data_IF_246388366075
#
_entry.id   IF_246388366075
#
_cell.length_a   1.000
_cell.length_b   1.000
_cell.length_c   1.000
_cell.angle_alpha   90.00
_cell.angle_beta   90.00
_cell.angle_gamma   90.00
#
_symmetry.space_group_name_H-M   'P 1'
#
loop_
_entity.id
_entity.type
_entity.pdbx_description
1 polymer ?
#
# COMPACT_ATOMS: atom_id res chain seq x y z
N UNK A 1 21.16 -11.10 -16.08
CA UNK A 1 21.76 -10.50 -14.96
C UNK A 1 21.77 -8.93 -14.54
N UNK A 2 22.05 -8.15 -15.41
CA UNK A 2 21.47 -6.46 -15.33
C UNK A 2 20.10 -6.08 -15.31
N UNK A 3 19.43 -6.45 -16.10
CA UNK A 3 18.27 -6.70 -16.15
C UNK A 3 17.49 -6.94 -15.05
N UNK A 4 17.49 -7.77 -14.55
CA UNK A 4 16.69 -8.49 -13.14
C UNK A 4 17.75 -7.48 -12.09
N UNK A 5 18.50 -7.17 -11.80
CA UNK A 5 19.39 -6.06 -10.82
C UNK A 5 18.54 -5.01 -10.99
N UNK A 6 18.03 -4.57 -12.12
CA UNK A 6 17.29 -3.10 -12.29
C UNK A 6 15.97 -3.31 -11.86
N UNK A 7 15.53 -4.53 -12.33
CA UNK A 7 13.75 -4.30 -11.94
C UNK A 7 13.74 -4.58 -10.36
N UNK A 8 14.63 -5.32 -9.49
CA UNK A 8 14.42 -5.49 -8.52
C UNK A 8 15.17 -3.86 -7.41
N UNK A 9 16.10 -3.51 -8.18
CA UNK A 9 16.29 -1.93 -7.59
C UNK A 9 14.96 -1.29 -7.98
N UNK A 10 14.11 -1.32 -8.96
CA UNK A 10 13.96 -0.20 -8.70
C UNK A 10 12.43 -0.30 -8.15
N UNK A 11 12.06 -1.69 -8.40
CA UNK A 11 10.87 -2.57 -7.69
C UNK A 11 11.01 -1.57 -5.69
N UNK A 12 12.12 -2.07 -5.27
CA UNK A 12 12.42 -1.38 -3.76
C UNK A 12 12.33 -0.13 -3.97
N UNK A 13 12.79 0.30 -5.06
CA UNK A 13 12.90 2.22 -4.69
C UNK A 13 11.19 2.69 -4.70
N UNK A 14 10.13 2.00 -5.91
CA UNK A 14 8.82 2.14 -6.08
C UNK A 14 8.15 2.18 -4.53
N UNK A 15 8.64 1.29 -4.00
CA UNK A 15 8.17 0.61 -2.37
C UNK A 15 8.33 1.72 -1.20
N UNK A 16 9.79 2.19 -1.47
CA UNK A 16 10.19 2.77 -0.55
C UNK A 16 9.29 4.48 -1.05
N UNK A 17 9.43 4.94 -2.08
CA UNK A 17 8.37 6.08 -2.14
C UNK A 17 7.21 5.35 -1.78
N UNK A 18 6.54 5.11 -1.70
CA UNK A 18 5.06 4.30 -0.99
C UNK A 18 4.91 4.49 -0.17
N UNK A 19 6.03 3.91 0.84
CA UNK A 19 6.31 3.55 1.97
C UNK A 19 6.20 4.83 2.71
N UNK A 20 7.07 6.01 2.38
CA UNK A 20 7.44 7.21 2.70
C UNK A 20 6.08 8.35 2.70
N UNK A 21 5.37 8.23 1.46
CA UNK A 21 4.10 9.01 1.04
C UNK A 21 2.61 8.38 1.80
N UNK A 22 2.67 7.11 1.77
CA UNK A 22 1.67 6.41 3.12
C UNK A 22 2.31 6.95 4.36
N UNK A 23 3.13 6.74 4.94
CA UNK A 23 4.13 7.32 6.27
C UNK A 23 3.31 9.16 6.07
N UNK A 24 3.57 9.54 5.38
CA UNK A 24 3.47 10.95 5.02
C UNK A 24 1.74 11.61 4.92
N UNK A 25 0.93 10.53 4.41
CA UNK A 25 -0.10 10.50 4.63
C UNK A 25 -1.12 10.55 5.83
N UNK A 26 0.03 9.74 6.87
CA UNK A 26 -0.79 9.82 7.87
C UNK A 26 -0.47 11.07 9.03
N UNK A 27 0.61 11.72 8.89
CA UNK A 27 0.58 13.17 9.69
C UNK A 27 -0.88 14.00 9.90
N UNK A 28 -1.43 14.32 10.78
CA UNK A 28 -2.51 14.70 10.94
C UNK A 28 -2.54 16.63 10.14
N UNK A 29 -2.56 16.72 9.63
CA UNK A 29 -2.92 17.95 9.11
C UNK A 29 -4.08 18.47 8.13
N UNK A 30 -5.05 19.27 8.11
CA UNK A 30 -5.56 20.28 7.31
C UNK A 30 -4.48 20.74 6.02
N UNK A 31 -3.43 21.15 6.10
CA UNK A 31 -2.80 21.61 5.28
C UNK A 31 -1.49 20.34 4.51
N UNK A 32 -2.02 18.97 4.97
CA UNK A 32 -1.33 18.22 4.05
C UNK A 32 -2.26 17.54 3.32
N UNK A 33 -2.26 17.79 2.22
CA UNK A 33 -3.18 17.13 0.94
C UNK A 33 -3.44 15.42 0.83
N UNK A 34 -2.16 14.86 1.56
CA UNK A 34 -1.85 13.58 1.36
C UNK A 34 -3.20 13.16 2.81
N UNK A 35 -2.92 13.42 3.60
CA UNK A 35 -3.59 13.37 4.54
C UNK A 35 -5.47 13.13 4.54
N UNK A 36 -5.15 14.61 3.63
CA UNK A 36 -6.93 14.52 3.20
C UNK A 36 -7.62 13.25 2.12
N UNK A 37 -6.41 13.37 1.33
CA UNK A 37 -6.94 12.49 0.13
C UNK A 37 -6.72 10.75 0.66
N UNK A 38 -5.92 10.33 1.40
CA UNK A 38 -5.84 9.51 1.82
C UNK A 38 -6.70 8.74 2.96
N UNK A 39 -6.97 9.59 3.86
CA UNK A 39 -8.60 9.42 4.57
C UNK A 39 -9.86 9.06 3.95
N UNK A 40 -10.14 9.02 2.88
CA UNK A 40 -10.83 8.51 1.72
C UNK A 40 -10.92 7.36 1.66
N UNK A 41 -9.25 6.64 1.79
CA UNK A 41 -9.63 4.99 1.68
C UNK A 41 -9.39 4.57 2.94
N UNK A 42 -9.43 5.18 3.90
CA UNK A 42 -9.54 4.80 5.48
C UNK A 42 -10.94 4.48 5.80
N UNK A 43 -11.95 5.26 5.02
CA UNK A 43 -13.56 5.34 5.39
C UNK A 43 -14.56 3.79 5.09
N UNK A 44 -13.33 3.38 4.14
CA UNK A 44 -14.01 2.34 3.57
C UNK A 44 -13.83 0.60 4.43
N UNK A 45 -14.86 0.44 4.48
CA UNK A 45 -15.00 -1.16 5.62
C UNK A 45 -14.95 -2.31 5.09
N UNK A 46 -13.76 -2.79 5.40
CA UNK A 46 -13.93 -3.59 4.57
C UNK A 46 -13.85 -5.10 5.43
N UNK A 47 -14.29 -5.54 6.88
CA UNK A 47 -14.05 -6.49 7.97
C UNK A 47 -14.71 -7.53 6.92
N UNK A 48 -16.43 -7.00 6.42
CA UNK A 48 -17.26 -8.02 6.20
C UNK A 48 -17.11 -8.32 4.20
N UNK A 49 -15.91 -7.08 3.94
CA UNK A 49 -16.17 -7.38 2.05
C UNK A 49 -15.63 -8.34 1.92
N UNK A 50 -16.53 -9.05 0.21
CA UNK A 50 -16.31 -10.19 0.10
C UNK A 50 -15.04 -9.62 -1.49
N UNK A 51 -14.38 -10.46 -1.85
CA UNK A 51 -13.61 -9.97 -3.18
C UNK A 51 -13.87 -10.29 -4.08
N UNK A 52 -14.50 -9.19 -4.90
CA UNK A 52 -14.98 -8.73 -6.40
C UNK A 52 -14.33 -8.33 -7.55
N UNK A 53 -15.02 -8.53 -8.38
CA UNK A 53 -13.82 -8.20 -9.66
C UNK A 53 -13.98 -6.28 -9.86
N UNK A 54 -13.42 -5.75 -10.33
CA UNK A 54 -13.02 -4.51 -10.35
C UNK A 54 -14.59 -3.98 -10.91
N UNK A 55 -14.58 -2.72 -10.29
CA UNK A 55 -15.34 -1.61 -11.06
C UNK A 55 -15.01 -1.55 -12.18
N UNK A 56 -16.15 -1.08 -13.11
CA UNK A 56 -15.89 -0.37 -14.75
C UNK A 56 -14.78 0.43 -14.51
N UNK A 57 -14.71 1.32 -13.96
CA UNK A 57 -13.90 2.87 -14.11
C UNK A 57 -12.52 2.29 -13.49
N UNK A 58 -12.39 1.53 -12.54
CA UNK A 58 -11.33 0.99 -12.26
C UNK A 58 -10.28 0.56 -13.11
N UNK A 59 -10.67 0.24 -14.25
CA UNK A 59 -9.79 -0.28 -15.54
C UNK A 59 -8.80 0.61 -15.99
N UNK A 60 -9.35 1.97 -16.12
CA UNK A 60 -8.98 3.04 -16.42
C UNK A 60 -8.51 4.02 -15.04
N UNK A 61 -7.58 2.99 -14.34
CA UNK A 61 -7.46 3.88 -13.33
C UNK A 61 -7.94 4.92 -12.24
N UNK A 62 -9.16 4.89 -12.21
CA UNK A 62 -10.13 5.72 -11.85
C UNK A 62 -10.94 4.76 -10.76
N UNK A 63 -10.59 5.31 -9.16
CA UNK A 63 -10.97 4.85 -7.68
C UNK A 63 -11.95 5.06 -7.23
N UNK A 64 -13.39 4.86 -7.66
CA UNK A 64 -14.08 5.64 -6.80
C UNK A 64 -14.37 7.13 -7.29
N UNK A 65 -13.60 7.75 -6.59
CA UNK A 65 -13.93 9.36 -6.16
C UNK A 65 -12.81 9.80 -6.66
N UNK A 66 -12.93 11.22 -6.93
CA UNK A 66 -11.39 12.01 -7.31
C UNK A 66 -10.19 11.74 -5.76
N UNK A 67 -10.25 11.69 -4.87
CA UNK A 67 -9.89 11.53 -3.71
C UNK A 67 -8.91 10.29 -3.73
N UNK A 68 -10.20 9.22 -3.43
CA UNK A 68 -9.17 7.79 -3.67
C UNK A 68 -8.70 8.37 -4.90
N UNK A 69 -9.12 8.29 -5.45
CA UNK A 69 -7.85 8.72 -7.57
C UNK A 69 -6.86 9.07 -7.05
N UNK A 70 -6.11 10.02 -6.53
CA UNK A 70 -5.13 10.62 -6.52
C UNK A 70 -4.33 10.11 -5.34
N UNK A 71 -5.09 9.34 -4.22
CA UNK A 71 -4.12 8.95 -2.94
C UNK A 71 -3.59 8.04 -3.68
N UNK A 72 -4.15 6.83 -4.74
CA UNK A 72 -3.47 6.18 -5.24
C UNK A 72 -2.59 6.08 -6.06
N UNK A 73 -2.80 7.18 -7.35
CA UNK A 73 -1.93 7.83 -8.02
C UNK A 73 -0.84 8.31 -7.37
N UNK A 74 -0.58 9.48 -6.26
CA UNK A 74 0.13 9.45 -6.07
C UNK A 74 0.97 9.31 -5.36
N UNK A 75 0.36 7.97 -4.39
CA UNK A 75 1.09 7.13 -3.49
C UNK A 75 1.68 5.95 -4.13
N UNK A 76 1.12 5.40 -5.12
CA UNK A 76 1.39 4.31 -5.58
C UNK A 76 1.97 4.31 -7.21
N UNK A 77 0.99 4.86 -8.31
CA UNK A 77 1.27 5.00 -9.32
C UNK A 77 2.05 6.29 -10.10
N UNK A 78 2.54 6.99 -9.72
CA UNK A 78 3.68 8.28 -9.96
C UNK A 78 4.80 7.98 -9.34
N UNK A 79 5.35 7.04 -8.92
CA UNK A 79 6.75 6.11 -8.76
C UNK A 79 6.88 5.45 -9.98
N UNK A 80 6.32 4.31 -10.61
CA UNK A 80 5.99 3.90 -11.20
C UNK A 80 6.64 4.32 -13.14
N UNK A 81 5.26 5.80 -12.76
CA UNK A 81 5.85 6.58 -14.09
C UNK A 81 7.31 7.35 -14.24
N UNK A 82 7.58 7.14 -13.15
CA UNK A 82 8.83 8.22 -13.12
C UNK A 82 9.89 7.15 -13.33
N UNK A 83 9.66 6.16 -13.18
CA UNK A 83 10.67 4.84 -13.55
C UNK A 83 10.58 4.61 -14.94
N UNK A 84 9.18 4.87 -15.83
CA UNK A 84 9.26 4.87 -17.32
C UNK A 84 9.69 5.47 -17.78
N UNK A 85 9.28 7.06 -17.86
CA UNK A 85 10.76 8.11 -17.94
C UNK A 85 12.24 7.99 -18.08
N UNK A 86 13.16 7.10 -16.75
CA UNK A 86 14.11 6.94 -16.26
C UNK A 86 14.77 5.65 -17.22
N UNK A 87 14.12 4.95 -16.46
CA UNK A 87 14.38 3.63 -17.82
C UNK A 87 13.10 2.57 -18.16
N UNK A 88 12.86 3.15 -19.54
CA UNK A 88 11.31 2.42 -20.01
C UNK A 88 11.00 0.86 -20.38
N UNK A 89 12.26 0.44 -20.92
CA UNK A 89 11.59 -1.55 -20.57
C UNK A 89 11.73 -2.09 -19.11
N UNK A 90 12.56 -1.79 -17.98
CA UNK A 90 12.13 -2.35 -16.76
C UNK A 90 10.67 -1.36 -15.99
N UNK A 91 10.84 0.03 -16.15
CA UNK A 91 10.00 0.76 -15.89
C UNK A 91 8.13 0.25 -16.60
N UNK A 92 8.24 -0.16 -17.48
CA UNK A 92 6.82 -0.17 -18.36
C UNK A 92 6.48 -1.76 -17.27
N UNK A 93 7.61 -2.54 -17.55
CA UNK A 93 7.18 -4.16 -16.59
C UNK A 93 6.65 -3.57 -15.38
N UNK A 94 7.38 -2.85 -14.55
CA UNK A 94 6.45 -2.58 -13.16
C UNK A 94 5.41 -2.07 -13.20
N UNK A 95 5.07 -1.15 -14.38
CA UNK A 95 3.69 -0.17 -13.98
C UNK A 95 2.80 -1.19 -14.81
N UNK A 96 3.29 -2.57 -15.44
CA UNK A 96 2.18 -3.51 -15.65
C UNK A 96 1.68 -4.29 -14.38
N UNK A 97 2.60 -4.70 -13.82
CA UNK A 97 2.58 -5.49 -12.80
C UNK A 97 1.95 -4.86 -11.10
N UNK A 98 2.01 -3.30 -11.57
CA UNK A 98 1.21 -2.46 -10.59
C UNK A 98 -0.12 -1.96 -11.32
N UNK A 99 0.21 -2.01 -12.57
CA UNK A 99 -1.67 -1.92 -12.77
C UNK A 99 -2.31 -3.41 -12.47
N UNK A 100 -2.07 -4.72 -12.59
CA UNK A 100 -2.92 -5.53 -12.42
C UNK A 100 -2.94 -5.89 -11.23
N UNK A 101 -2.31 -5.26 -10.23
CA UNK A 101 -1.97 -5.36 -8.92
C UNK A 101 -3.38 -4.72 -8.27
N UNK A 102 -3.41 -3.04 -8.56
CA UNK A 102 -4.49 -1.86 -8.36
C UNK A 102 -5.63 -2.31 -8.96
N UNK A 103 -5.63 -2.97 -9.82
CA UNK A 103 -6.99 -2.94 -10.99
C UNK A 103 -7.73 -4.23 -10.01
N UNK A 104 -6.88 -4.97 -9.84
CA UNK A 104 -7.09 -6.49 -9.98
C UNK A 104 -7.53 -7.52 -8.29
N UNK A 105 -6.40 -6.54 -7.38
CA UNK A 105 -5.19 -7.31 -6.35
C UNK A 105 -5.44 -6.60 -4.72
N UNK A 106 -5.79 -5.18 -5.21
CA UNK A 106 -5.38 -4.20 -4.18
C UNK A 106 -6.59 -3.71 -3.19
N UNK A 107 -7.56 -3.69 -3.79
CA UNK A 107 -8.90 -3.73 -2.66
C UNK A 107 -9.64 -5.01 -2.12
N UNK A 108 -10.53 -5.76 -2.26
CA UNK A 108 -11.12 -6.77 -1.46
C UNK A 108 -10.49 -7.99 -1.89
N UNK A 109 -9.29 -7.97 -2.54
CA UNK A 109 -8.88 -9.35 -3.21
C UNK A 109 -7.72 -9.60 -1.79
N UNK A 110 -6.73 -9.27 -1.98
CA UNK A 110 -5.71 -9.20 -1.14
C UNK A 110 -5.08 -8.00 -0.24
N UNK A 111 -5.24 -6.82 -0.25
CA UNK A 111 -4.66 -5.85 0.73
C UNK A 111 -5.77 -5.54 1.58
N UNK A 112 -6.98 -5.70 1.61
CA UNK A 112 -8.24 -5.49 2.15
C UNK A 112 -9.09 -6.56 3.03
N UNK A 113 -8.20 -7.78 2.22
CA UNK A 113 -8.58 -9.18 2.43
C UNK A 113 -8.33 -9.84 4.15
N UNK A 114 -9.15 -9.94 5.14
CA UNK A 114 -8.65 -10.19 6.90
C UNK A 114 -8.77 -11.68 6.46
N UNK A 115 -9.15 -12.24 5.68
CA UNK A 115 -8.81 -14.11 5.71
C UNK A 115 -7.08 -13.98 4.98
N UNK A 116 -7.03 -13.70 4.57
CA UNK A 116 -5.25 -13.72 4.34
C UNK A 116 -4.58 -13.34 5.40
N UNK A 117 -3.90 -14.27 6.17
CA UNK A 117 -3.44 -14.25 7.29
C UNK A 117 -2.22 -15.36 7.36
N UNK A 118 -1.02 -14.94 8.74
CA UNK A 118 -0.35 -15.77 8.79
C UNK A 118 1.07 -15.67 8.42
N UNK A 119 1.55 -16.58 8.08
CA UNK A 119 3.56 -16.28 7.93
C UNK A 119 3.73 -15.45 6.66
N UNK A 120 2.51 -15.44 5.45
CA UNK A 120 2.76 -15.03 4.49
C UNK A 120 2.90 -13.35 4.73
N UNK A 121 2.02 -12.88 5.65
CA UNK A 121 1.80 -11.29 5.60
C UNK A 121 2.87 -10.51 6.71
N UNK A 122 3.91 -11.77 7.18
CA UNK A 122 4.62 -10.83 7.87
C UNK A 122 5.97 -10.39 6.46
N UNK A 123 5.85 -10.53 5.54
CA UNK A 123 6.54 -10.29 3.93
C UNK A 123 6.00 -9.51 3.35
N UNK A 124 4.82 -9.82 3.24
CA UNK A 124 3.93 -9.37 1.92
C UNK A 124 2.73 -8.41 3.14
N UNK A 125 3.33 -7.28 2.73
CA UNK A 125 1.87 -6.02 3.48
C UNK A 125 0.57 -5.61 3.09
N UNK A 126 -0.24 -7.01 2.99
CA UNK A 126 -1.26 -7.55 2.95
C UNK A 126 -2.42 -7.89 3.70
N UNK A 127 -3.94 -8.38 3.64
CA UNK A 127 -4.60 -8.93 4.36
C UNK A 127 -4.68 -8.65 5.66
N UNK A 128 -4.36 -9.78 6.54
CA UNK A 128 -3.97 -9.32 8.12
C UNK A 128 -2.83 -7.69 8.47
N UNK A 129 -2.04 -8.27 7.75
CA UNK A 129 -0.54 -6.72 7.81
C UNK A 129 -1.50 -5.53 7.75
N UNK A 130 -2.16 -5.52 6.09
CA UNK A 130 -2.67 -4.60 6.23
C UNK A 130 -3.36 -3.65 6.44
N UNK A 131 -4.79 -4.62 6.78
CA UNK A 131 -5.92 -4.10 7.92
C UNK A 131 -5.87 -4.31 9.50
N UNK A 132 -4.51 -4.68 9.87
CA UNK A 132 -4.03 -3.79 10.71
C UNK A 132 -4.07 -2.14 10.93
N UNK A 133 -3.12 -1.90 9.99
CA UNK A 133 -2.98 -0.50 9.31
C UNK A 133 -4.15 0.47 9.44
N UNK A 134 -5.63 0.05 8.75
CA UNK A 134 -6.75 0.59 8.97
C UNK A 134 -7.05 0.70 10.59
N UNK A 135 -6.95 -0.08 11.08
CA UNK A 135 -7.35 -0.27 12.98
C UNK A 135 -5.89 0.35 13.62
N UNK A 136 -4.90 0.77 13.39
CA UNK A 136 -3.91 1.04 13.84
C UNK A 136 -3.44 2.08 13.30
N UNK A 137 -3.83 3.12 12.59
CA UNK A 137 -2.64 4.08 11.88
C UNK A 137 -1.10 4.44 12.10
N UNK A 138 -0.63 4.19 13.33
CA UNK A 138 0.82 4.67 13.43
C UNK A 138 1.67 3.50 13.25
N UNK A 139 1.99 2.38 12.19
CA UNK A 139 2.55 1.78 11.71
C UNK A 139 1.89 1.01 11.06
N UNK A 140 3.21 -0.24 9.98
CA UNK A 140 2.12 -1.04 9.10
C UNK A 140 2.17 -0.24 7.27
N UNK A 141 3.35 1.13 7.60
CA UNK A 141 2.68 1.52 6.14
C UNK A 141 3.45 0.95 4.94
N UNK A 142 3.75 -0.07 4.77
CA UNK A 142 4.04 -0.68 3.26
C UNK A 142 2.83 -1.55 3.02
N UNK A 143 2.78 -0.90 1.32
CA UNK A 143 1.71 -1.38 0.27
C UNK A 143 1.99 -3.14 -0.15
N UNK A 144 2.98 -3.42 -0.84
CA UNK A 144 3.52 -4.98 -1.44
C UNK A 144 3.96 -5.57 -0.66
N UNK A 145 5.20 -4.99 0.02
CA UNK A 145 5.78 -5.41 1.20
C UNK A 145 6.18 -4.57 2.36
N UNK A 146 6.59 -5.66 3.47
CA UNK A 146 6.83 -5.35 5.10
C UNK A 146 7.97 -4.48 5.17
N UNK A 147 9.04 -5.20 3.95
CA UNK A 147 10.33 -4.98 4.57
C UNK A 147 10.65 -3.41 5.05
N UNK A 148 10.30 -2.21 3.97
CA UNK A 148 10.44 -1.04 4.80
C UNK A 148 10.11 -0.70 6.07
N UNK A 149 8.65 -1.36 6.41
CA UNK A 149 8.27 -0.95 7.87
C UNK A 149 9.37 -2.01 9.15
N UNK A 150 10.15 -3.32 8.40
CA UNK A 150 11.42 -3.42 9.46
C UNK A 150 12.46 -2.79 9.68
N UNK A 151 12.91 -2.10 8.30
CA UNK A 151 14.07 -1.09 8.09
C UNK A 151 13.78 0.02 8.94
N UNK A 152 13.06 0.54 9.24
CA UNK A 152 12.29 2.29 9.54
C UNK A 152 11.44 1.99 10.63
N UNK A 153 11.48 0.86 11.63
CA UNK A 153 10.97 -0.02 13.00
C UNK A 153 9.17 0.57 13.27
N UNK A 154 8.53 0.22 11.73
CA UNK A 154 7.44 1.03 11.89
C UNK A 154 6.30 -0.03 11.98
N UNK A 155 6.99 -1.36 12.05
CA UNK A 155 6.02 -3.10 12.14
C UNK A 155 5.35 -2.74 13.50
N UNK A 156 3.72 -2.71 13.45
CA UNK A 156 2.22 -2.66 14.61
C UNK A 156 2.10 -4.23 14.61
N UNK A 157 2.27 -5.04 15.97
CA UNK A 157 1.60 -6.38 16.10
C UNK A 157 0.60 -5.93 16.94
N UNK A 158 -0.66 -6.13 17.32
CA UNK A 158 -1.41 -6.25 18.12
C UNK A 158 -1.59 -6.76 19.18
N UNK A 159 -0.17 -7.97 19.49
CA UNK A 159 0.50 -8.62 20.83
C UNK A 159 0.90 -7.56 21.67
N UNK A 160 1.97 -6.62 20.78
CA UNK A 160 2.51 -5.70 21.48
C UNK A 160 2.06 -4.82 22.91
N UNK A 161 0.38 -4.11 22.44
CA UNK A 161 -0.16 -3.70 23.26
C UNK A 161 -0.84 -4.13 24.85
N UNK A 162 -0.92 -5.48 24.98
CA UNK A 162 -1.05 -6.70 26.10
C UNK A 162 0.55 -6.27 26.93
N UNK A 163 1.41 -6.48 26.23
CA UNK A 163 2.53 -6.84 26.86
C UNK A 163 3.22 -5.11 27.38
N UNK A 164 2.69 -3.83 26.99
CA UNK A 164 2.95 -2.70 27.79
C UNK A 164 2.07 -2.46 28.94
N UNK A 165 0.74 -2.32 28.38
CA UNK A 165 -0.52 -2.40 29.71
C UNK A 165 0.24 -3.24 31.28
N UNK A 166 0.77 -4.10 30.37
CA UNK A 166 0.63 -4.71 32.51
C UNK A 166 2.19 -4.77 32.76
N UNK A 167 2.74 -3.72 32.09
CA UNK A 167 4.81 -3.40 32.88
C UNK A 167 4.19 -1.63 32.95
N UNK A 168 3.58 -1.30 33.61
CA UNK A 168 2.98 0.19 33.62
C UNK A 168 2.03 0.30 35.04
#
# INVERSE_FOLDING_TARGET
MVFVLKLVGYYLLCNLYSYVMHRLAHIPSKKNPLFIIHREHHKNKYDDAKPSLPDWPNYFLWFGNLHATLDVWITLTLPHIIVIWVDPVPGLVLFVIHYFYEVFLAATVLDHNPRIKGPITKFLAVGEYHMNHHYYVKGNYGFYITFWDFVFGTVYRKSQQHSRKNKA
#
